data_IF_989027188692
#
_entry.id   IF_989027188692
#
_cell.length_a   1.000
_cell.length_b   1.000
_cell.length_c   1.000
_cell.angle_alpha   90.00
_cell.angle_beta   90.00
_cell.angle_gamma   90.00
#
_symmetry.space_group_name_H-M   'P 1'
#
loop_
_entity.id
_entity.type
_entity.pdbx_description
1 polymer ?
#
# COMPACT_ATOMS: atom_id res chain seq x y z
N UNK A 1 25.06 -45.44 25.25
CA UNK A 1 26.40 -44.25 25.62
C UNK A 1 25.48 -43.75 24.69
N UNK A 2 24.83 -42.59 25.07
CA UNK A 2 24.74 -41.56 25.81
C UNK A 2 24.64 -40.27 24.80
N UNK A 3 23.67 -39.72 24.71
CA UNK A 3 23.25 -38.22 23.63
C UNK A 3 23.46 -37.27 24.73
N UNK A 4 24.71 -36.23 25.16
CA UNK A 4 24.51 -34.63 25.91
C UNK A 4 23.21 -34.07 25.31
N UNK A 5 22.65 -33.81 26.49
CA UNK A 5 21.85 -32.55 27.15
C UNK A 5 22.20 -31.33 27.24
N UNK A 6 21.65 -30.06 26.85
CA UNK A 6 21.46 -28.77 26.77
C UNK A 6 21.32 -28.30 27.89
N UNK A 7 22.72 -27.26 28.21
CA UNK A 7 22.48 -26.71 29.07
C UNK A 7 21.82 -25.26 28.93
N UNK A 8 21.32 -24.72 30.10
CA UNK A 8 20.11 -23.38 30.21
C UNK A 8 20.42 -22.45 30.00
N UNK A 9 19.54 -21.37 29.84
CA UNK A 9 19.16 -19.93 30.13
C UNK A 9 19.90 -19.14 30.90
N UNK A 10 19.87 -18.11 30.34
CA UNK A 10 20.51 -16.93 31.12
C UNK A 10 19.52 -15.58 31.21
N UNK A 11 18.55 -15.80 31.90
CA UNK A 11 17.61 -14.48 31.94
C UNK A 11 18.32 -13.13 32.64
N UNK A 12 18.75 -11.93 32.35
CA UNK A 12 18.83 -10.69 32.93
C UNK A 12 17.83 -9.70 32.62
N UNK A 13 16.93 -9.88 33.79
CA UNK A 13 16.25 -8.65 34.10
C UNK A 13 16.69 -7.31 34.99
N UNK A 14 16.94 -6.15 34.70
CA UNK A 14 17.18 -4.98 35.20
C UNK A 14 16.30 -4.50 35.41
N UNK A 15 15.81 -3.83 36.62
CA UNK A 15 14.81 -2.99 37.09
C UNK A 15 15.82 -2.16 38.07
N UNK A 16 15.78 -1.03 37.86
CA UNK A 16 15.62 -0.29 39.10
C UNK A 16 14.84 1.62 38.90
N UNK A 17 14.34 1.42 40.20
CA UNK A 17 13.45 2.56 40.14
C UNK A 17 13.62 4.03 40.86
N UNK A 18 13.94 5.20 41.10
CA UNK A 18 13.30 6.16 41.56
C UNK A 18 13.60 7.47 42.25
N UNK A 19 12.71 8.58 41.90
CA UNK A 19 12.97 9.51 42.43
C UNK A 19 12.74 10.75 41.43
N UNK A 20 12.00 11.57 41.46
CA UNK A 20 11.91 12.73 42.68
C UNK A 20 10.85 13.54 42.18
N UNK A 21 9.79 14.00 43.34
CA UNK A 21 8.67 14.93 42.83
C UNK A 21 9.39 16.26 42.50
N UNK A 22 8.41 17.28 41.68
CA UNK A 22 8.47 18.50 42.28
C UNK A 22 7.04 19.30 41.93
N UNK A 23 7.10 19.94 42.09
CA UNK A 23 5.77 20.78 42.75
C UNK A 23 5.76 22.30 42.19
N UNK A 24 5.05 22.87 41.80
CA UNK A 24 4.64 24.45 41.40
C UNK A 24 4.75 24.93 40.43
N UNK A 25 4.36 26.45 39.34
CA UNK A 25 3.41 27.19 39.86
C UNK A 25 2.15 27.49 38.82
N UNK A 26 0.92 28.12 39.59
CA UNK A 26 0.11 29.10 38.93
C UNK A 26 0.74 30.22 38.47
N UNK A 27 -0.28 30.51 36.87
CA UNK A 27 -0.43 31.57 36.61
C UNK A 27 -1.56 31.77 35.78
N UNK A 28 -2.33 32.53 36.58
CA UNK A 28 -3.56 33.27 36.34
C UNK A 28 -3.55 34.40 35.20
N UNK A 29 -4.60 34.35 34.54
CA UNK A 29 -4.82 35.39 33.46
C UNK A 29 -6.37 35.67 33.12
N UNK A 30 -7.32 36.38 33.80
CA UNK A 30 -8.17 37.40 34.25
C UNK A 30 -8.37 37.59 32.43
N UNK A 31 -9.68 37.37 31.67
CA UNK A 31 -10.84 38.20 32.23
C UNK A 31 -11.01 38.85 30.99
N UNK A 32 -12.21 39.11 30.16
CA UNK A 32 -13.27 40.38 29.98
C UNK A 32 -14.43 39.53 29.23
N UNK A 33 -15.27 39.51 30.07
CA UNK A 33 -16.93 38.94 29.41
C UNK A 33 -17.29 40.82 28.88
N UNK A 34 -18.42 40.51 27.61
CA UNK A 34 -19.11 41.32 26.90
C UNK A 34 -20.24 40.55 26.12
N UNK A 35 -21.41 41.05 26.67
CA UNK A 35 -22.65 40.47 26.46
C UNK A 35 -23.38 41.18 25.87
N UNK A 36 -24.94 40.72 25.58
CA UNK A 36 -25.66 41.43 24.89
C UNK A 36 -26.52 41.52 23.43
N UNK A 37 -27.48 40.64 23.54
CA UNK A 37 -28.34 40.82 22.57
C UNK A 37 -29.20 42.09 22.36
N UNK A 38 -29.60 42.42 20.63
CA UNK A 38 -30.26 43.35 20.35
C UNK A 38 -31.30 43.13 19.05
N UNK A 39 -32.27 42.84 19.44
CA UNK A 39 -33.02 42.82 18.14
C UNK A 39 -33.82 44.21 17.90
N UNK A 40 -34.09 44.09 16.40
CA UNK A 40 -34.37 45.59 16.51
C UNK A 40 -35.30 45.60 15.05
N UNK A 41 -36.81 46.10 14.85
CA UNK A 41 -37.67 45.50 14.33
C UNK A 41 -38.01 47.04 13.87
N UNK A 42 -38.31 47.24 12.71
CA UNK A 42 -39.21 48.13 11.73
C UNK A 42 -39.09 48.81 10.46
N UNK A 43 -39.12 49.11 9.41
CA UNK A 43 -40.33 48.84 9.07
C UNK A 43 -40.99 49.01 7.51
N UNK A 44 -41.33 48.37 6.48
CA UNK A 44 -41.75 48.76 5.32
C UNK A 44 -41.72 50.12 4.67
N UNK A 45 -41.36 49.67 3.37
CA UNK A 45 -42.89 50.44 2.29
C UNK A 45 -41.92 49.29 1.27
N UNK A 46 -43.36 49.15 0.40
CA UNK A 46 -43.41 48.04 -0.65
C UNK A 46 -42.91 48.53 -1.97
N UNK A 47 -43.01 47.63 -3.09
CA UNK A 47 -43.18 47.58 -4.62
C UNK A 47 -42.88 46.28 -4.93
N UNK A 48 -44.07 45.39 -5.85
CA UNK A 48 -44.24 44.31 -6.60
C UNK A 48 -44.05 45.24 -8.01
N UNK A 49 -43.89 44.55 -9.48
CA UNK A 49 -43.36 43.15 -9.64
C UNK A 49 -42.21 42.69 -10.73
N UNK A 50 -41.93 41.54 -10.59
CA UNK A 50 -41.96 40.98 -11.79
C UNK A 50 -41.40 39.08 -11.28
N UNK A 51 -42.27 38.17 -12.26
CA UNK A 51 -41.94 37.06 -11.88
C UNK A 51 -41.00 36.46 -12.93
N UNK A 52 -39.33 36.19 -12.49
CA UNK A 52 -38.38 35.42 -12.94
C UNK A 52 -38.58 33.98 -12.59
N UNK A 53 -38.67 33.04 -13.78
CA UNK A 53 -38.96 31.65 -13.59
C UNK A 53 -37.32 31.78 -13.15
N UNK A 54 -36.81 31.15 -12.15
CA UNK A 54 -35.67 30.79 -11.82
C UNK A 54 -36.09 28.58 -12.57
N UNK A 55 -35.47 28.46 -13.77
CA UNK A 55 -35.11 27.38 -14.27
C UNK A 55 -34.18 26.33 -12.68
N UNK A 56 -34.60 25.75 -11.92
CA UNK A 56 -34.12 24.78 -11.68
C UNK A 56 -33.34 23.99 -12.24
N UNK A 57 -31.89 24.47 -12.67
CA UNK A 57 -31.03 24.19 -12.95
C UNK A 57 -30.10 23.19 -12.00
N UNK A 58 -30.74 21.68 -11.91
CA UNK A 58 -29.83 21.10 -11.61
C UNK A 58 -28.21 21.26 -11.17
N UNK A 59 -27.67 21.61 -11.28
CA UNK A 59 -26.12 21.66 -11.53
C UNK A 59 -25.73 19.83 -11.70
N UNK A 60 -25.26 19.59 -12.78
CA UNK A 60 -24.62 18.09 -12.72
C UNK A 60 -23.92 17.97 -11.77
N UNK A 61 -24.16 16.82 -10.27
CA UNK A 61 -23.40 16.13 -9.59
C UNK A 61 -22.35 15.70 -10.67
N UNK A 62 -20.98 15.68 -9.99
CA UNK A 62 -20.03 14.91 -10.82
C UNK A 62 -20.18 13.67 -10.67
N UNK A 63 -20.63 12.88 -11.04
CA UNK A 63 -20.88 11.34 -11.40
C UNK A 63 -19.38 10.96 -11.27
N UNK A 64 -18.45 10.43 -9.82
CA UNK A 64 -17.08 9.96 -10.17
C UNK A 64 -16.97 8.91 -10.81
N UNK A 65 -15.99 9.87 -11.94
CA UNK A 65 -15.52 8.83 -13.10
C UNK A 65 -15.13 7.53 -12.24
N UNK A 66 -15.03 5.84 -12.35
CA UNK A 66 -14.61 5.22 -12.06
C UNK A 66 -13.10 5.37 -12.00
N UNK A 67 -12.57 5.06 -11.27
CA UNK A 67 -10.77 5.24 -10.69
C UNK A 67 -10.16 3.99 -11.26
N UNK A 68 -11.02 3.57 -11.46
CA UNK A 68 -9.92 1.99 -12.22
C UNK A 68 -10.07 1.59 -12.99
N UNK A 69 -8.97 1.30 -14.16
CA UNK A 69 -8.89 0.16 -14.93
C UNK A 69 -8.79 -0.76 -15.07
N UNK A 70 -9.21 -1.58 -15.84
CA UNK A 70 -8.92 -3.19 -15.91
C UNK A 70 -7.10 -3.37 -15.89
N UNK A 71 -6.98 -4.23 -15.31
CA UNK A 71 -4.78 -4.70 -15.16
C UNK A 71 -4.47 -5.12 -15.91
N UNK A 72 -3.58 -4.74 -16.88
CA UNK A 72 -3.32 -5.69 -17.96
C UNK A 72 -2.80 -7.01 -17.22
N UNK A 73 -3.20 -8.03 -17.91
CA UNK A 73 -2.87 -9.65 -17.91
C UNK A 73 -1.46 -9.79 -17.91
N UNK A 74 -0.75 -10.14 -17.26
CA UNK A 74 1.02 -10.88 -17.63
C UNK A 74 1.53 -12.02 -17.39
N UNK A 75 0.34 -12.92 -17.34
CA UNK A 75 0.66 -14.13 -17.04
C UNK A 75 1.01 -14.29 -15.60
N UNK A 76 1.66 -15.69 -14.72
CA UNK A 76 2.65 -15.93 -14.11
C UNK A 76 3.87 -15.70 -14.06
N UNK A 77 4.46 -16.28 -15.16
CA UNK A 77 5.48 -16.25 -15.36
C UNK A 77 6.32 -18.15 -14.79
N UNK A 78 8.22 -17.55 -14.42
CA UNK A 78 7.99 -19.38 -14.47
C UNK A 78 8.11 -19.49 -12.49
N UNK A 79 8.10 -18.34 -11.77
CA UNK A 79 8.04 -18.33 -10.68
C UNK A 79 6.62 -18.39 -9.83
N UNK A 80 6.08 -18.92 -9.77
CA UNK A 80 4.42 -18.76 -9.25
C UNK A 80 4.44 -20.17 -8.63
N UNK A 81 4.13 -20.03 -7.40
CA UNK A 81 3.70 -21.22 -6.10
C UNK A 81 2.44 -20.62 -5.86
N UNK A 82 1.00 -21.86 -6.24
CA UNK A 82 0.02 -21.88 -5.24
C UNK A 82 -0.10 -21.32 -4.15
N UNK A 83 -0.55 -20.72 -3.83
CA UNK A 83 -0.97 -20.67 -2.39
C UNK A 83 -0.29 -20.53 -1.61
N UNK A 84 1.13 -20.00 -1.46
CA UNK A 84 2.29 -20.02 -0.61
C UNK A 84 2.09 -20.61 0.63
N UNK A 85 1.68 -19.31 1.13
CA UNK A 85 1.26 -18.83 2.64
C UNK A 85 -0.09 -17.96 3.46
N UNK A 86 -0.76 -18.48 3.68
CA UNK A 86 -1.82 -17.32 4.14
C UNK A 86 -1.09 -16.31 5.11
N UNK A 87 -0.45 -15.10 4.98
CA UNK A 87 -0.05 -14.17 6.00
C UNK A 87 -0.05 -12.99 5.40
N UNK A 88 0.41 -11.83 5.97
CA UNK A 88 0.59 -10.12 5.77
C UNK A 88 1.47 -10.16 5.69
N UNK A 89 2.88 -10.46 6.36
CA UNK A 89 4.62 -10.41 6.57
C UNK A 89 4.46 -11.07 5.79
N UNK A 90 5.50 -11.34 4.35
CA UNK A 90 5.98 -12.02 3.78
C UNK A 90 7.95 -11.73 4.00
N UNK A 91 8.20 -10.75 4.46
CA UNK A 91 9.60 -10.77 4.41
C UNK A 91 10.31 -12.33 4.73
N UNK A 92 10.13 -12.89 6.12
CA UNK A 92 10.74 -13.90 6.38
C UNK A 92 12.27 -13.12 6.67
N UNK A 93 13.37 -13.94 6.34
CA UNK A 93 15.32 -13.69 6.54
C UNK A 93 15.65 -12.62 5.45
N UNK A 94 14.62 -12.45 4.70
CA UNK A 94 14.89 -11.44 3.61
C UNK A 94 15.64 -9.97 4.03
N UNK A 95 16.67 -9.37 3.70
CA UNK A 95 17.26 -7.91 4.35
C UNK A 95 16.70 -7.18 3.28
N UNK A 96 16.42 -6.02 3.13
CA UNK A 96 15.91 -4.91 1.66
C UNK A 96 14.84 -3.57 2.56
N UNK A 97 15.10 -2.68 1.63
CA UNK A 97 14.36 -1.34 1.89
C UNK A 97 13.00 -2.23 1.86
N UNK A 98 12.16 -1.96 3.44
CA UNK A 98 11.11 -2.05 3.55
C UNK A 98 9.86 -1.51 2.82
N UNK A 99 8.92 -2.39 2.32
CA UNK A 99 7.80 -1.81 1.54
C UNK A 99 6.25 -2.32 2.30
N UNK A 100 5.69 -1.01 2.57
CA UNK A 100 4.15 -2.02 2.89
C UNK A 100 3.73 -1.52 1.53
N UNK A 101 2.88 -2.47 0.88
CA UNK A 101 2.10 -2.54 0.08
C UNK A 101 0.61 -3.09 -0.20
N UNK A 102 -0.34 -2.06 0.06
CA UNK A 102 -1.65 -1.79 -0.36
C UNK A 102 -2.32 -2.24 -0.94
N UNK A 103 -2.91 -3.47 -1.40
CA UNK A 103 -4.09 -3.38 -3.06
C UNK A 103 -5.16 -3.27 -2.29
N UNK A 104 -5.94 -2.93 -3.59
CA UNK A 104 -7.66 -2.98 -3.55
C UNK A 104 -8.34 -3.49 -4.43
N UNK A 105 -8.61 -4.73 -4.58
CA UNK A 105 -9.34 -5.24 -5.83
C UNK A 105 -10.75 -4.75 -6.13
N UNK A 106 -11.04 -4.67 -7.22
CA UNK A 106 -12.23 -4.28 -7.58
C UNK A 106 -12.73 -4.89 -8.62
N UNK A 107 -14.14 -4.98 -9.29
CA UNK A 107 -14.57 -5.34 -10.73
C UNK A 107 -14.77 -4.12 -11.16
N UNK A 108 -13.89 -4.04 -12.44
CA UNK A 108 -13.57 -2.60 -13.41
C UNK A 108 -15.12 -2.67 -14.39
N UNK A 109 -15.55 -4.11 -14.73
CA UNK A 109 -16.52 -3.69 -15.00
C UNK A 109 -18.15 -3.43 -14.60
N UNK A 110 -17.84 -3.51 -13.12
CA UNK A 110 -19.05 -3.03 -12.63
C UNK A 110 -18.88 -1.57 -11.50
N UNK A 111 -18.10 -1.07 -12.09
CA UNK A 111 -18.05 0.71 -11.36
C UNK A 111 -17.69 0.74 -10.68
N UNK A 112 -16.23 0.13 -10.58
CA UNK A 112 -15.09 -0.44 -9.49
C UNK A 112 -15.25 -1.07 -8.67
N UNK A 113 -16.69 -1.74 -8.07
CA UNK A 113 -16.98 -1.79 -6.87
C UNK A 113 -15.84 -3.12 -6.21
N UNK A 114 -15.27 -2.56 -5.40
CA UNK A 114 -14.77 -3.28 -4.15
C UNK A 114 -15.25 -4.75 -4.27
N UNK A 115 -14.20 -5.45 -4.20
CA UNK A 115 -14.45 -7.61 -3.68
C UNK A 115 -13.70 -7.80 -2.59
N UNK A 116 -14.73 -8.12 -1.79
CA UNK A 116 -14.29 -8.89 -0.32
C UNK A 116 -14.10 -9.97 -0.43
N UNK A 117 -13.32 -10.63 0.42
CA UNK A 117 -13.20 -12.37 0.61
C UNK A 117 -12.41 -12.89 -0.21
N UNK A 118 -11.63 -11.61 -1.79
CA UNK A 118 -10.90 -12.74 -2.73
C UNK A 118 -9.37 -13.29 -2.02
N UNK A 119 -9.09 -14.02 -2.49
CA UNK A 119 -7.71 -14.43 -2.53
C UNK A 119 -6.74 -13.24 -3.55
N UNK A 120 -5.99 -13.12 -2.83
CA UNK A 120 -4.54 -12.06 -3.46
C UNK A 120 -3.28 -13.18 -3.21
N UNK A 121 -2.62 -13.63 -4.22
CA UNK A 121 -1.60 -13.59 -4.07
C UNK A 121 -0.33 -12.68 -4.49
N UNK A 122 1.16 -13.04 -3.56
CA UNK A 122 2.10 -11.88 -3.87
C UNK A 122 3.10 -12.76 -3.93
N UNK A 123 3.66 -12.26 -5.00
CA UNK A 123 5.38 -13.03 -4.54
C UNK A 123 6.46 -12.04 -5.88
N UNK A 124 7.53 -12.13 -5.30
CA UNK A 124 8.74 -11.33 -6.06
C UNK A 124 9.93 -11.81 -5.42
N UNK A 125 10.96 -11.49 -6.62
CA UNK A 125 12.45 -11.71 -6.29
C UNK A 125 13.25 -10.86 -5.11
N UNK A 126 13.93 -11.43 -4.14
CA UNK A 126 14.45 -10.51 -2.92
C UNK A 126 15.31 -9.75 -3.34
N UNK A 127 15.88 -8.86 -2.71
CA UNK A 127 16.73 -7.63 -2.85
C UNK A 127 18.30 -7.75 -4.15
N UNK A 128 18.56 -9.04 -4.33
CA UNK A 128 19.60 -9.58 -4.79
C UNK A 128 19.06 -10.09 -5.81
N UNK A 129 17.64 -10.51 -6.57
CA UNK A 129 16.88 -10.99 -7.55
C UNK A 129 16.60 -11.97 -7.14
N UNK A 130 16.73 -13.14 -6.19
CA UNK A 130 16.22 -14.49 -5.94
C UNK A 130 15.10 -14.61 -5.95
N UNK A 131 14.22 -15.39 -6.08
CA UNK A 131 12.79 -15.70 -5.60
C UNK A 131 13.14 -17.17 -5.09
N UNK A 132 12.24 -17.76 -3.87
CA UNK A 132 12.28 -18.52 -2.79
C UNK A 132 12.25 -19.79 -4.03
N UNK A 133 12.73 -21.19 -3.45
CA UNK A 133 12.86 -22.00 -4.07
C UNK A 133 12.68 -23.48 -3.19
N UNK A 134 12.65 -24.42 -3.57
CA UNK A 134 12.72 -25.58 -2.28
C UNK A 134 12.33 -25.42 -0.98
N UNK A 135 10.73 -25.23 -0.86
CA UNK A 135 10.16 -25.05 -0.08
C UNK A 135 9.99 -24.27 1.29
N UNK A 136 11.32 -22.83 0.40
CA UNK A 136 10.97 -21.67 0.93
C UNK A 136 10.12 -20.95 0.53
N UNK A 137 9.52 -20.06 1.46
CA UNK A 137 8.71 -19.01 0.89
C UNK A 137 8.71 -18.09 1.18
N UNK A 138 10.01 -17.03 1.65
CA UNK A 138 10.19 -15.53 1.57
C UNK A 138 9.85 -15.05 0.69
N UNK A 139 9.29 -14.03 0.56
CA UNK A 139 8.48 -12.53 -0.50
C UNK A 139 7.56 -13.16 -1.09
N UNK A 140 6.63 -14.40 -0.83
CA UNK A 140 5.41 -14.19 -1.33
C UNK A 140 4.12 -14.89 0.16
N UNK A 141 2.89 -14.54 -0.38
CA UNK A 141 1.74 -14.47 0.24
C UNK A 141 0.66 -14.55 -0.24
N UNK A 142 -0.31 -15.01 0.64
CA UNK A 142 -1.81 -14.91 0.09
C UNK A 142 -2.65 -14.06 0.84
N UNK A 143 -3.58 -13.45 1.02
CA UNK A 143 -4.24 -12.83 1.89
C UNK A 143 -5.83 -12.96 1.13
N UNK A 144 -7.18 -12.78 1.94
CA UNK A 144 -7.97 -12.79 1.72
C UNK A 144 -8.36 -10.81 2.06
N UNK A 145 -8.84 -10.59 0.61
CA UNK A 145 -9.76 -9.01 0.68
C UNK A 145 -10.32 -8.95 1.68
N UNK A 146 -10.18 -7.59 2.66
CA UNK A 146 -11.34 -7.22 3.88
C UNK A 146 -12.77 -6.83 3.07
N UNK A 147 -13.67 -6.10 4.10
CA UNK A 147 -14.99 -5.38 3.31
C UNK A 147 -14.58 -4.56 2.61
N UNK A 148 -13.28 -3.86 2.23
CA UNK A 148 -13.39 -2.49 1.87
C UNK A 148 -12.29 -3.15 -0.10
N UNK A 149 -12.47 -4.54 -0.07
CA UNK A 149 -11.68 -4.92 -1.01
C UNK A 149 -10.27 -5.17 -0.83
N UNK A 150 -9.61 -4.96 0.45
CA UNK A 150 -8.41 -4.59 0.65
C UNK A 150 -7.49 -5.60 1.59
N UNK A 151 -6.62 -5.70 1.17
CA UNK A 151 -5.32 -6.24 1.65
C UNK A 151 -4.05 -5.49 1.51
N UNK A 152 -3.22 -6.36 2.45
CA UNK A 152 -1.97 -5.11 2.97
C UNK A 152 -0.97 -6.49 3.56
N UNK A 153 0.50 -6.02 2.88
CA UNK A 153 1.62 -6.58 2.33
C UNK A 153 2.53 -5.83 3.21
N UNK A 154 3.38 -6.66 4.50
CA UNK A 154 4.82 -6.29 4.53
C UNK A 154 5.63 -6.64 3.95
N UNK A 155 6.27 -6.36 2.97
CA UNK A 155 7.47 -6.53 2.27
C UNK A 155 8.88 -5.87 2.51
N UNK A 156 9.42 -6.33 1.35
CA UNK A 156 10.82 -5.19 0.84
C UNK A 156 10.71 -4.92 -0.59
N UNK A 157 10.96 -3.71 -1.26
CA UNK A 157 11.76 -3.56 -2.72
C UNK A 157 12.51 -4.50 -3.28
N UNK A 158 11.24 -4.80 -4.33
CA UNK A 158 12.20 -6.14 -5.07
C UNK A 158 13.88 -5.51 -5.45
N UNK A 159 14.36 -6.96 -5.95
CA UNK A 159 15.73 -6.18 -6.67
C UNK A 159 15.65 -6.82 -8.11
N UNK A 160 16.34 -6.83 -8.98
CA UNK A 160 16.34 -7.08 -10.26
C UNK A 160 16.69 -8.27 -10.79
N UNK A 161 16.49 -9.02 -11.49
CA UNK A 161 16.59 -10.23 -12.09
C UNK A 161 17.29 -10.05 -13.48
N UNK A 162 17.39 -11.26 -14.64
CA UNK A 162 17.34 -11.39 -15.92
C UNK A 162 17.12 -10.12 -16.94
N UNK A 163 17.80 -8.90 -16.78
CA UNK A 163 17.18 -7.84 -17.40
C UNK A 163 15.63 -7.14 -17.60
N UNK A 164 14.56 -8.03 -16.49
CA UNK A 164 13.24 -7.48 -16.37
C UNK A 164 13.43 -6.20 -15.22
N UNK A 165 12.42 -5.64 -15.52
CA UNK A 165 12.15 -4.23 -14.46
C UNK A 165 11.99 -4.94 -13.16
N UNK A 166 12.11 -4.25 -12.04
CA UNK A 166 12.05 -5.04 -10.33
C UNK A 166 10.41 -4.76 -10.39
N UNK A 167 9.98 -5.67 -9.96
CA UNK A 167 8.23 -5.69 -10.29
C UNK A 167 7.63 -6.74 -8.96
N UNK A 168 6.44 -6.62 -8.62
CA UNK A 168 6.06 -7.39 -7.48
C UNK A 168 4.22 -8.21 -8.28
N UNK A 169 4.51 -9.06 -8.26
CA UNK A 169 3.80 -9.83 -9.12
C UNK A 169 2.65 -10.02 -8.00
N UNK A 170 1.16 -9.92 -8.84
CA UNK A 170 -0.14 -9.87 -8.41
C UNK A 170 -0.82 -10.96 -9.18
N UNK A 171 -2.02 -12.13 -8.17
CA UNK A 171 -2.30 -12.92 -9.13
C UNK A 171 -3.98 -12.53 -8.00
N UNK A 172 -4.73 -12.41 -8.63
CA UNK A 172 -6.33 -12.41 -7.86
C UNK A 172 -7.07 -13.48 -8.28
N UNK A 173 -7.83 -13.93 -7.53
CA UNK A 173 -8.57 -15.18 -7.57
C UNK A 173 -9.99 -14.43 -7.17
N UNK A 174 -10.52 -13.64 -7.92
CA UNK A 174 -11.96 -13.35 -7.70
C UNK A 174 -13.26 -14.15 -7.78
N UNK A 175 -13.17 -15.33 -8.34
CA UNK A 175 -14.34 -16.80 -7.85
C UNK A 175 -13.26 -17.48 -8.16
N UNK A 176 -14.34 -18.79 -8.04
CA UNK A 176 -13.56 -20.14 -8.05
C UNK A 176 -13.17 -20.55 -9.53
N UNK A 177 -13.35 -20.32 -10.54
CA UNK A 177 -13.19 -20.75 -12.08
C UNK A 177 -12.14 -19.17 -12.95
N UNK A 178 -11.97 -18.42 -11.95
CA UNK A 178 -11.06 -16.97 -12.66
C UNK A 178 -10.19 -16.51 -12.02
N UNK A 179 -8.98 -15.56 -12.88
CA UNK A 179 -7.90 -15.91 -12.03
C UNK A 179 -7.67 -14.53 -12.93
N UNK A 180 -6.40 -13.51 -12.74
CA UNK A 180 -5.84 -12.58 -13.09
C UNK A 180 -4.82 -12.67 -12.37
N UNK A 181 -3.74 -12.76 -13.30
CA UNK A 181 -2.57 -12.35 -12.96
C UNK A 181 -1.84 -10.93 -13.50
N UNK A 182 -1.05 -10.23 -12.95
CA UNK A 182 -0.06 -8.89 -13.03
C UNK A 182 0.88 -8.63 -12.25
N UNK A 183 1.11 -7.10 -12.46
CA UNK A 183 2.73 -7.52 -12.27
C UNK A 183 2.46 -5.65 -11.63
N UNK A 184 3.36 -4.88 -10.86
CA UNK A 184 3.40 -4.09 -10.46
C UNK A 184 4.70 -3.63 -10.21
N UNK A 185 5.04 -2.15 -10.61
CA UNK A 185 6.87 -2.27 -10.65
C UNK A 185 6.58 -0.62 -9.79
N UNK A 186 7.95 -0.47 -9.52
CA UNK A 186 8.45 1.13 -8.78
C UNK A 186 9.16 2.30 -9.61
N UNK A 187 8.91 3.49 -9.34
CA UNK A 187 9.56 4.42 -10.10
C UNK A 187 10.93 4.25 -10.23
N UNK A 188 11.28 4.43 -11.31
CA UNK A 188 12.80 4.40 -11.93
C UNK A 188 13.77 5.33 -11.02
N UNK A 189 13.43 6.27 -10.49
CA UNK A 189 14.15 7.21 -9.86
C UNK A 189 14.07 6.57 -8.12
N UNK A 190 13.12 6.00 -7.66
CA UNK A 190 12.98 5.33 -6.38
C UNK A 190 13.80 4.27 -6.60
N UNK A 191 14.00 3.72 -7.47
CA UNK A 191 14.59 2.18 -7.79
C UNK A 191 16.44 2.26 -7.35
N UNK A 192 16.63 3.61 -8.73
CA UNK A 192 18.47 4.33 -8.44
C UNK A 192 18.87 4.62 -7.12
N UNK A 193 17.92 5.10 -6.45
CA UNK A 193 17.92 5.45 -5.02
C UNK A 193 17.67 4.07 -4.26
N UNK A 194 17.29 2.80 -4.02
CA UNK A 194 17.17 1.92 -3.03
C UNK A 194 18.22 1.30 -3.85
N UNK A 195 18.65 0.74 -5.29
CA UNK A 195 19.85 0.45 -5.05
C UNK A 195 21.21 0.73 -4.67
N UNK A 196 21.25 1.71 -4.28
CA UNK A 196 22.71 2.58 -3.99
C UNK A 196 22.97 1.61 -2.04
N UNK A 197 21.62 1.65 -2.03
CA UNK A 197 21.26 0.83 -0.03
C UNK A 197 22.32 -0.79 -0.23
N UNK A 198 22.79 -1.06 1.29
CA UNK A 198 22.55 -2.54 1.47
C UNK A 198 21.09 -2.95 1.35
N UNK A 199 21.20 -4.48 0.96
CA UNK A 199 22.08 -5.25 0.83
C UNK A 199 22.09 -4.94 -1.34
N UNK A 200 21.09 -4.18 -1.66
CA UNK A 200 21.37 -4.27 -3.16
C UNK A 200 22.51 -3.68 -3.88
N UNK A 201 22.97 -2.69 -3.04
CA UNK A 201 24.43 -1.98 -3.57
C UNK A 201 25.85 -3.45 -3.64
N UNK A 202 25.25 -4.55 -3.26
CA UNK A 202 26.28 -5.65 -3.40
C UNK A 202 26.49 -6.33 -4.83
N UNK A 203 25.54 -5.91 -5.38
CA UNK A 203 25.48 -6.19 -6.95
C UNK A 203 25.34 -4.44 -7.76
N UNK A 204 25.92 -4.70 -8.78
CA UNK A 204 26.09 -3.71 -10.19
C UNK A 204 24.80 -2.92 -10.36
N UNK A 205 23.87 -2.14 -9.98
CA UNK A 205 23.11 -1.91 -10.75
C UNK A 205 22.70 -1.73 -12.00
N UNK A 206 21.46 -1.74 -12.58
CA UNK A 206 21.34 -1.46 -14.30
C UNK A 206 21.04 0.22 -14.20
N UNK A 207 21.78 0.75 -15.03
CA UNK A 207 21.49 2.39 -15.09
C UNK A 207 20.56 2.90 -15.03
N UNK A 208 19.06 2.20 -15.87
CA UNK A 208 18.19 2.83 -15.70
C UNK A 208 16.84 1.12 -15.44
N UNK A 209 16.12 0.74 -14.28
CA UNK A 209 16.11 -0.59 -13.93
C UNK A 209 15.03 -0.89 -14.71
N UNK A 210 14.44 0.12 -15.00
CA UNK A 210 12.72 -0.45 -15.48
C UNK A 210 12.74 -0.75 -17.33
N UNK A 211 13.58 1.18 -18.09
CA UNK A 211 13.37 1.39 -19.32
C UNK A 211 14.24 -0.23 -20.50
N UNK A 212 14.26 -1.19 -20.22
CA UNK A 212 14.95 -2.07 -20.94
C UNK A 212 14.08 -3.39 -20.45
N UNK A 213 12.93 -3.32 -20.08
CA UNK A 213 11.87 -4.21 -20.32
C UNK A 213 10.91 -3.94 -21.36
N UNK A 214 10.28 -4.87 -22.09
CA UNK A 214 9.48 -4.98 -22.98
C UNK A 214 7.90 -5.03 -22.00
N UNK A 215 8.07 -5.72 -21.01
CA UNK A 215 6.81 -6.02 -20.30
C UNK A 215 6.53 -4.78 -19.56
N UNK A 216 7.12 -3.69 -18.85
CA UNK A 216 7.74 -2.20 -18.56
C UNK A 216 7.27 -1.38 -19.57
N UNK A 217 7.87 -1.43 -20.93
CA UNK A 217 7.45 -0.65 -21.88
C UNK A 217 5.92 -0.89 -22.49
N UNK A 218 4.99 -1.62 -21.93
CA UNK A 218 3.60 -1.89 -22.27
C UNK A 218 3.05 -2.27 -20.94
N UNK A 219 3.34 -1.79 -19.70
CA UNK A 219 2.72 -1.64 -18.68
C UNK A 219 2.18 -0.51 -17.61
N UNK A 220 4.10 -0.12 -18.02
CA UNK A 220 4.44 0.54 -16.29
C UNK A 220 3.58 1.71 -16.78
N UNK A 221 3.12 2.72 -17.38
CA UNK A 221 2.23 3.78 -17.42
C UNK A 221 1.11 3.80 -16.91
N UNK A 222 0.58 2.39 -16.42
CA UNK A 222 -0.35 2.11 -15.88
C UNK A 222 -0.49 1.76 -14.22
N UNK A 223 1.00 0.77 -14.53
CA UNK A 223 0.97 -0.19 -13.34
C UNK A 223 1.99 -0.09 -12.30
N UNK A 224 2.83 1.17 -12.55
CA UNK A 224 3.81 1.34 -11.71
C UNK A 224 3.38 2.39 -9.89
N UNK A 225 3.53 2.30 -9.10
CA UNK A 225 3.04 2.32 -8.07
C UNK A 225 3.76 3.53 -7.80
N UNK A 226 2.92 4.80 -6.98
CA UNK A 226 3.21 5.36 -6.48
C UNK A 226 3.56 5.26 -4.62
N UNK A 227 4.56 4.59 -4.67
CA UNK A 227 5.37 4.97 -2.82
C UNK A 227 5.59 6.10 -2.62
N UNK A 228 5.09 6.53 -1.14
CA UNK A 228 5.22 7.49 -0.22
C UNK A 228 6.55 7.20 0.86
N UNK A 229 7.16 8.13 1.82
CA UNK A 229 8.36 7.06 2.43
C UNK A 229 6.93 6.91 3.94
N UNK A 230 7.55 6.22 4.52
CA UNK A 230 6.84 5.44 5.62
C UNK A 230 7.93 4.84 6.98
N UNK A 231 8.13 5.00 7.87
CA UNK A 231 8.81 4.46 8.76
C UNK A 231 10.76 4.24 8.40
N UNK A 232 11.08 3.10 8.00
CA UNK A 232 12.56 3.11 7.85
C UNK A 232 12.20 2.48 6.21
N UNK A 233 10.93 2.88 5.49
CA UNK A 233 11.25 2.61 3.51
C UNK A 233 9.91 3.37 3.49
N UNK A 234 9.10 2.92 2.35
CA UNK A 234 8.00 3.32 1.77
C UNK A 234 6.87 2.05 2.21
N UNK A 235 5.74 3.19 1.81
CA UNK A 235 4.33 2.52 1.85
C UNK A 235 4.13 2.82 0.21
N UNK A 236 3.30 2.25 -0.54
CA UNK A 236 2.97 2.45 -1.85
C UNK A 236 1.04 1.86 -1.45
N UNK A 237 0.32 2.26 -2.16
CA UNK A 237 -1.15 1.71 -2.39
C UNK A 237 -1.41 1.62 -4.44
N UNK A 238 -2.64 0.72 -4.62
CA UNK A 238 -2.91 0.18 -5.80
C UNK A 238 -4.31 -0.30 -5.65
N UNK A 239 -4.74 -0.17 -7.06
CA UNK A 239 -6.55 -0.53 -7.03
C UNK A 239 -5.91 -2.20 -8.27
N UNK A 240 -6.37 -2.61 -8.34
CA UNK A 240 -6.20 -3.80 -9.41
C UNK A 240 -7.61 -4.17 -9.63
N UNK A 241 -8.07 -3.35 -10.76
CA UNK A 241 -9.35 -4.14 -11.41
C UNK A 241 -9.12 -5.26 -12.31
N UNK A 242 -10.48 -6.05 -11.86
CA UNK A 242 -10.64 -7.43 -12.63
C UNK A 242 -11.66 -6.95 -13.33
N UNK A 243 -11.92 -8.35 -14.01
CA UNK A 243 -13.37 -8.47 -15.07
C UNK A 243 -14.68 -8.69 -13.59
#
# INVERSE_FOLDING_TARGET
>A
MAVPDPSPTSRRTVLRAAGSAGIAALALTSGCAGGASGAGAGERTGAVPATARTGTGTAPVPVPVPACVLAPKTGDGPYYVPHARLRSDIVEDRGGVPLRLDLTVVRAARGCRPLAGIAVDVWHADALGTYSADGAAFLRGTQLTDATGTVSFRTIVPGWYAHVAPHVHVKVHPDAHTEAATQVFLPEELLRQVFRRDPYSRRRAPAHPNTRDDRFAAKGALMTLGPVAYGAGYRAAFTVGVE
#
